data_IF_748129785416
#
_entry.id   IF_748129785416
#
_cell.length_a   1.000
_cell.length_b   1.000
_cell.length_c   1.000
_cell.angle_alpha   90.00
_cell.angle_beta   90.00
_cell.angle_gamma   90.00
#
_symmetry.space_group_name_H-M   'P 1'
#
loop_
_entity.id
_entity.type
_entity.pdbx_description
1 polymer ?
#
# COMPACT_ATOMS: atom_id res chain seq x y z
N UNK A 1 20.51 13.14 -5.64
CA UNK A 1 19.71 11.70 -6.32
C UNK A 1 19.08 11.26 -4.22
N UNK A 2 19.90 10.87 -3.91
CA UNK A 2 19.52 9.56 -2.79
C UNK A 2 18.76 10.31 -1.59
N UNK A 3 18.66 11.66 -1.29
CA UNK A 3 17.76 12.02 -0.40
C UNK A 3 16.13 12.32 -1.01
N UNK A 4 16.11 12.46 -2.24
CA UNK A 4 15.18 12.84 -3.51
C UNK A 4 14.29 11.54 -3.28
N UNK A 5 15.17 10.54 -3.34
CA UNK A 5 14.24 9.20 -3.02
C UNK A 5 13.74 8.57 -1.79
N UNK A 6 14.62 9.01 -0.78
CA UNK A 6 13.76 8.77 0.09
C UNK A 6 13.05 9.70 0.78
N UNK A 7 12.37 10.71 0.35
CA UNK A 7 11.77 11.85 0.67
C UNK A 7 10.44 11.03 -0.16
N UNK A 8 10.21 10.67 -1.20
CA UNK A 8 9.57 10.29 -2.47
C UNK A 8 9.07 9.05 -1.62
N UNK A 9 9.46 8.28 -1.30
CA UNK A 9 8.76 6.51 -0.45
C UNK A 9 8.74 6.87 0.70
N UNK A 10 8.64 7.85 1.53
CA UNK A 10 8.41 8.15 2.57
C UNK A 10 6.91 8.76 2.16
N UNK A 11 6.88 9.81 1.51
CA UNK A 11 5.98 10.28 0.74
C UNK A 11 4.44 9.76 0.39
N UNK A 12 5.12 8.54 -0.54
CA UNK A 12 4.42 7.39 -0.69
C UNK A 12 3.91 6.48 -0.23
N UNK A 13 4.90 6.46 1.31
CA UNK A 13 4.52 5.36 2.06
C UNK A 13 3.61 5.95 3.00
N UNK A 14 3.59 7.52 3.22
CA UNK A 14 1.64 8.07 4.05
C UNK A 14 1.17 7.95 3.45
N UNK A 15 1.18 8.32 2.04
CA UNK A 15 -0.32 8.06 1.44
C UNK A 15 -0.60 6.37 1.20
N UNK A 16 -0.21 5.80 1.22
CA UNK A 16 -0.54 4.34 1.12
C UNK A 16 -1.19 3.92 2.80
N UNK A 17 -0.54 4.61 3.94
CA UNK A 17 -1.10 5.03 5.17
C UNK A 17 -2.21 5.48 5.24
N UNK A 18 -2.70 6.38 4.52
CA UNK A 18 -4.12 7.48 4.79
C UNK A 18 -4.88 6.39 4.02
N UNK A 19 -4.98 5.86 2.51
CA UNK A 19 -5.58 5.07 2.21
C UNK A 19 -6.02 3.93 2.84
N UNK A 20 -5.40 3.22 3.58
CA UNK A 20 -5.63 2.15 4.05
C UNK A 20 -6.11 2.23 5.03
N UNK A 21 -5.80 3.79 5.91
CA UNK A 21 -6.95 3.97 7.63
C UNK A 21 -8.19 4.15 6.69
N UNK A 22 -8.27 5.26 5.83
CA UNK A 22 -9.99 5.34 5.51
C UNK A 22 -10.18 4.59 4.83
N UNK A 23 -9.94 3.81 4.03
CA UNK A 23 -10.39 2.22 3.52
C UNK A 23 -10.65 1.80 4.75
N UNK A 24 -9.88 1.29 5.61
CA UNK A 24 -10.52 0.58 7.00
C UNK A 24 -11.59 0.65 7.63
N UNK A 25 -11.72 2.49 7.78
CA UNK A 25 -12.69 3.00 8.48
C UNK A 25 -14.23 2.93 7.86
N UNK A 26 -13.97 3.01 6.47
CA UNK A 26 -14.87 2.93 5.74
C UNK A 26 -15.29 1.51 5.59
N UNK A 27 -14.51 0.14 5.53
CA UNK A 27 -14.91 -0.88 5.16
C UNK A 27 -15.80 -1.23 7.23
N UNK A 28 -15.42 -0.89 8.05
CA UNK A 28 -16.24 -0.92 9.49
C UNK A 28 -17.57 -0.35 9.39
N UNK A 29 -17.25 0.68 8.68
CA UNK A 29 -18.38 1.99 9.17
C UNK A 29 -18.24 2.54 10.45
N UNK A 30 -17.46 2.79 10.27
CA UNK A 30 -16.61 3.71 11.66
C UNK A 30 -16.62 5.13 11.63
N UNK A 31 -18.00 5.81 12.09
CA UNK A 31 -18.03 7.28 11.74
C UNK A 31 -17.66 8.49 12.67
N UNK A 32 -17.55 7.71 14.11
CA UNK A 32 -17.15 8.15 15.49
C UNK A 32 -15.51 8.76 15.55
N UNK A 33 -15.43 9.68 16.28
CA UNK A 33 -14.01 10.97 16.38
C UNK A 33 -13.28 9.27 17.60
N UNK A 34 -13.96 8.43 18.24
CA UNK A 34 -13.46 7.69 18.70
C UNK A 34 -13.25 6.35 17.80
N UNK A 35 -13.94 6.49 17.91
CA UNK A 35 -13.46 5.12 16.01
C UNK A 35 -12.97 5.49 15.41
N UNK A 36 -12.38 6.24 15.00
CA UNK A 36 -11.32 6.74 14.39
C UNK A 36 -9.92 6.31 14.44
N UNK A 37 -9.96 6.91 15.77
CA UNK A 37 -8.36 6.69 16.50
C UNK A 37 -8.03 4.88 16.71
N UNK A 38 -9.32 4.19 16.57
CA UNK A 38 -9.05 2.82 16.52
C UNK A 38 -9.10 2.45 14.99
N UNK A 39 -9.39 2.85 14.55
CA UNK A 39 -9.16 2.50 13.15
C UNK A 39 -7.72 2.79 12.34
N UNK A 40 -7.15 4.10 12.95
CA UNK A 40 -5.55 4.43 12.72
C UNK A 40 -5.16 2.99 13.33
N UNK A 41 -5.05 2.96 14.59
CA UNK A 41 -4.62 1.70 15.07
C UNK A 41 -4.54 0.03 14.43
N UNK A 42 -5.55 0.09 14.20
CA UNK A 42 -5.73 -1.12 13.43
C UNK A 42 -5.24 -1.02 12.16
N UNK A 43 -5.30 -0.04 11.38
CA UNK A 43 -4.54 0.39 9.79
C UNK A 43 -3.05 0.06 10.09
N UNK A 44 -2.54 0.45 10.99
CA UNK A 44 -0.86 0.52 11.43
C UNK A 44 -0.87 -1.29 11.49
N UNK A 45 -1.76 -2.30 12.36
CA UNK A 45 -1.52 -2.85 12.18
C UNK A 45 -1.75 -4.11 10.51
N UNK A 46 -2.63 -3.38 9.64
CA UNK A 46 -3.23 -3.96 8.98
C UNK A 46 -1.74 -4.02 7.39
N UNK A 47 -1.48 -2.68 7.52
CA UNK A 47 -0.39 -2.21 6.50
C UNK A 47 1.21 -3.24 6.93
N UNK A 48 1.01 -4.04 8.21
CA UNK A 48 2.33 -4.98 8.11
C UNK A 48 1.60 -6.38 7.53
N UNK A 49 1.07 -6.46 7.12
CA UNK A 49 -0.17 -7.69 6.62
C UNK A 49 0.38 -7.17 5.17
N UNK A 50 1.59 -7.79 4.26
CA UNK A 50 1.30 -7.04 2.99
C UNK A 50 -0.03 -7.35 1.72
N UNK A 51 -0.22 -8.44 2.14
CA UNK A 51 -2.00 -8.78 0.76
C UNK A 51 -3.07 -8.11 1.20
N UNK A 52 -3.41 -7.73 3.23
CA UNK A 52 -4.73 -7.51 3.37
C UNK A 52 -4.01 -5.85 3.25
N UNK A 53 -3.03 -5.31 3.74
CA UNK A 53 -2.85 -3.73 3.87
C UNK A 53 -3.19 -3.29 2.41
N UNK A 54 -2.28 -4.05 1.23
CA UNK A 54 -2.56 -3.53 0.01
C UNK A 54 -3.95 -3.59 -0.38
N UNK A 55 -4.69 -4.81 0.04
CA UNK A 55 -6.54 -4.98 -0.53
C UNK A 55 -7.31 -4.03 -0.43
N UNK A 56 -6.81 -3.75 1.29
CA UNK A 56 -7.82 -2.63 1.92
C UNK A 56 -7.27 -0.75 1.43
N UNK A 57 -5.94 -1.14 1.22
CA UNK A 57 -5.65 0.20 0.68
C UNK A 57 -6.02 0.65 -1.04
N UNK A 58 -5.86 -0.12 -1.86
CA UNK A 58 -6.80 -0.30 -2.99
C UNK A 58 -7.96 -0.09 -2.78
N UNK A 59 -8.88 -0.82 -2.29
CA UNK A 59 -10.23 -0.14 -1.62
C UNK A 59 -10.44 0.97 -1.12
N UNK A 60 -9.28 1.50 -0.27
CA UNK A 60 -9.76 3.34 0.33
C UNK A 60 -8.92 4.06 -0.98
N UNK A 61 -8.41 3.97 -1.75
CA UNK A 61 -8.09 4.69 -2.89
C UNK A 61 -8.93 4.71 -4.09
N UNK A 62 -10.14 3.39 -4.24
CA UNK A 62 -10.56 3.92 -4.98
C UNK A 62 -12.09 4.04 -4.68
N UNK A 63 -12.81 3.62 -3.47
CA UNK A 63 -13.94 3.80 -2.63
C UNK A 63 -13.84 5.23 -2.05
N UNK A 64 -13.02 5.86 -1.56
CA UNK A 64 -12.49 7.15 -0.43
C UNK A 64 -12.16 8.01 -1.79
N UNK A 65 -11.14 7.55 -2.28
CA UNK A 65 -10.47 8.93 -2.94
C UNK A 65 -10.96 8.77 -4.26
N UNK A 66 -11.90 7.75 -4.82
CA UNK A 66 -11.91 8.36 -6.20
C UNK A 66 -11.09 7.55 -7.16
N UNK A 67 -10.20 7.05 -7.19
CA UNK A 67 -8.93 6.70 -8.17
C UNK A 67 -9.68 5.77 -9.43
N UNK A 68 -9.24 5.28 -9.93
CA UNK A 68 -9.43 4.23 -10.86
C UNK A 68 -7.86 3.26 -10.28
N UNK A 69 -9.04 1.89 -10.55
CA UNK A 69 -8.68 0.64 -10.06
C UNK A 69 -6.74 0.40 -10.13
N UNK A 70 -6.55 0.76 -11.86
CA UNK A 70 -5.10 0.73 -12.09
C UNK A 70 -4.05 1.29 -11.51
N UNK A 71 -4.66 2.93 -11.15
CA UNK A 71 -3.31 3.84 -10.24
C UNK A 71 -3.71 3.36 -8.68
N UNK A 72 -4.92 2.49 -8.30
CA UNK A 72 -4.74 2.00 -6.77
C UNK A 72 -4.09 0.77 -6.77
N UNK A 73 -3.91 0.03 -7.44
CA UNK A 73 -2.77 -0.89 -7.99
C UNK A 73 -1.62 -1.17 -8.15
N UNK A 74 -1.14 0.12 -9.07
CA UNK A 74 0.23 0.13 -8.80
C UNK A 74 0.62 0.90 -7.90
N UNK A 75 0.13 1.92 -7.25
CA UNK A 75 0.50 2.34 -5.66
C UNK A 75 0.90 1.31 -4.80
N UNK A 76 -0.56 0.15 -4.66
CA UNK A 76 -0.39 -0.94 -3.65
C UNK A 76 0.52 -2.03 -3.97
N UNK A 77 0.70 -2.39 -5.27
CA UNK A 77 1.31 -3.65 -5.92
C UNK A 77 2.18 -3.43 -6.45
N UNK A 78 3.43 -2.33 -6.44
CA UNK A 78 4.28 -2.04 -6.67
C UNK A 78 5.73 -3.05 -6.71
N UNK A 79 5.53 -3.69 -5.60
CA UNK A 79 6.50 -4.66 -5.30
C UNK A 79 6.45 -6.20 -5.94
N UNK A 80 4.94 -6.24 -6.33
CA UNK A 80 5.37 -7.38 -7.37
C UNK A 80 5.83 -7.58 -8.71
N UNK A 81 5.57 -6.22 -9.54
CA UNK A 81 6.25 -6.55 -10.36
C UNK A 81 7.84 -6.37 -10.17
N UNK A 82 8.49 -5.61 -9.02
CA UNK A 82 9.79 -5.56 -8.58
C UNK A 82 10.28 -6.74 -8.37
N UNK A 83 9.60 -7.81 -7.23
CA UNK A 83 10.15 -9.17 -7.50
C UNK A 83 10.19 -9.81 -8.20
N UNK A 84 8.74 -10.09 -9.67
CA UNK A 84 9.05 -10.48 -10.71
C UNK A 84 10.33 -10.07 -12.19
N UNK A 85 10.57 -9.36 -11.42
CA UNK A 85 12.01 -8.96 -12.39
C UNK A 85 13.23 -9.06 -11.71
N UNK A 86 13.50 -9.12 -10.28
CA UNK A 86 14.27 -9.32 -9.58
C UNK A 86 14.53 -11.12 -9.77
N UNK A 87 12.98 -12.02 -9.99
CA UNK A 87 13.13 -13.26 -9.88
C UNK A 87 13.75 -13.82 -11.43
N UNK A 88 13.23 -13.25 -12.15
CA UNK A 88 13.86 -13.42 -13.07
C UNK A 88 15.51 -13.30 -14.04
N UNK A 89 15.74 -12.23 -13.38
CA UNK A 89 16.98 -11.59 -13.45
C UNK A 89 18.25 -12.62 -12.90
N UNK A 90 17.77 -12.80 -11.33
CA UNK A 90 18.43 -13.89 -10.88
C UNK A 90 18.65 -15.14 -11.33
N UNK A 91 17.14 -15.84 -11.72
CA UNK A 91 17.39 -17.07 -12.84
C UNK A 91 17.78 -17.08 -13.89
N UNK A 92 18.04 -15.83 -14.83
CA UNK A 92 19.24 -15.73 -15.83
C UNK A 92 20.58 -15.80 -15.30
N UNK A 93 20.81 -14.95 -14.22
CA UNK A 93 22.39 -15.36 -14.23
C UNK A 93 22.73 -16.27 -13.11
N UNK A 94 21.68 -17.13 -12.68
CA UNK A 94 22.29 -18.69 -12.49
C UNK A 94 22.79 -19.37 -13.25
N UNK A 95 22.07 -19.32 -14.89
CA UNK A 95 21.91 -20.20 -15.84
C UNK A 95 23.52 -20.04 -16.26
N UNK A 96 24.47 -18.76 -15.91
CA UNK A 96 25.65 -18.93 -16.77
C UNK A 96 26.64 -19.20 -15.67
N UNK A 97 26.49 -19.86 -14.75
CA UNK A 97 27.59 -20.51 -13.88
C UNK A 97 27.60 -22.00 -13.86
#
# INVERSE_FOLDING_TARGET
MRVFLQIAYLVVGVVQFFAVWQGTGKFLHIDSLFGNVVTLVLSGGLTYIPLIGSAVGVYGAVYVWGWSLVKALVLFYWYVPFFMIMFVASAMSGRDR
#
